data_IF_315551161784
#
_entry.id   IF_315551161784
#
_cell.length_a   1.000
_cell.length_b   1.000
_cell.length_c   1.000
_cell.angle_alpha   90.00
_cell.angle_beta   90.00
_cell.angle_gamma   90.00
#
_symmetry.space_group_name_H-M   'P 1'
#
loop_
_entity.id
_entity.type
_entity.pdbx_description
1 polymer ?
#
# COMPACT_ATOMS: atom_id res chain seq x y z
N UNK A 1 2.57 17.24 9.76
CA UNK A 1 1.52 16.53 9.29
C UNK A 1 0.89 16.62 10.34
N UNK A 2 -0.59 16.90 10.34
CA UNK A 2 -1.98 17.04 11.10
C UNK A 2 -1.95 16.23 11.91
N UNK A 3 -1.64 14.81 11.20
CA UNK A 3 -2.03 13.66 12.46
C UNK A 3 -1.02 13.12 12.86
N UNK A 4 -0.41 13.41 13.99
CA UNK A 4 0.73 12.75 14.24
C UNK A 4 0.79 10.91 14.19
N UNK A 5 1.82 10.22 13.21
CA UNK A 5 1.46 8.83 13.61
C UNK A 5 2.61 8.40 12.64
N UNK A 6 3.19 6.98 12.98
CA UNK A 6 3.89 6.04 12.37
C UNK A 6 3.01 4.72 11.78
N UNK A 7 3.95 4.51 10.82
CA UNK A 7 3.87 2.91 9.96
C UNK A 7 2.58 3.49 8.83
N UNK A 8 2.73 4.54 8.71
CA UNK A 8 1.49 4.93 7.55
C UNK A 8 2.69 5.31 6.19
N UNK A 9 2.04 5.15 5.26
CA UNK A 9 2.71 5.13 4.09
C UNK A 9 2.68 6.62 3.44
N UNK A 10 3.34 6.59 2.73
CA UNK A 10 4.16 7.83 2.04
C UNK A 10 4.52 7.87 0.27
N UNK A 11 3.80 8.67 -0.37
CA UNK A 11 4.24 8.90 -1.63
C UNK A 11 4.03 10.14 -2.64
N UNK A 12 5.06 10.42 -3.23
CA UNK A 12 5.10 11.71 -3.91
C UNK A 12 4.24 11.73 -5.35
N UNK A 13 3.56 12.45 -5.71
CA UNK A 13 2.97 13.06 -6.86
C UNK A 13 2.70 14.27 -7.18
N UNK A 14 3.39 14.22 -8.29
CA UNK A 14 3.26 15.66 -8.90
C UNK A 14 4.19 16.75 -7.40
N UNK A 15 3.36 17.83 -7.30
CA UNK A 15 4.01 18.81 -6.13
C UNK A 15 3.82 18.31 -4.48
N UNK A 16 3.10 17.13 -4.86
CA UNK A 16 2.32 16.89 -3.36
C UNK A 16 2.78 15.42 -2.69
N UNK A 17 2.90 15.36 -1.47
CA UNK A 17 3.68 14.28 -0.53
C UNK A 17 2.64 13.86 0.11
N UNK A 18 1.86 12.55 -0.30
CA UNK A 18 0.81 11.50 -0.08
C UNK A 18 1.00 10.64 1.07
N UNK A 19 0.04 11.11 2.46
CA UNK A 19 0.59 10.43 3.67
C UNK A 19 -1.00 10.02 3.95
N UNK A 20 -0.97 7.91 4.01
CA UNK A 20 -1.90 7.51 4.06
C UNK A 20 -2.17 6.50 5.38
N UNK A 21 -2.64 6.30 6.42
CA UNK A 21 -3.35 5.66 7.26
C UNK A 21 -2.06 5.18 8.10
N UNK A 22 -1.66 4.11 9.04
CA UNK A 22 -0.90 4.32 10.15
C UNK A 22 -1.43 4.09 11.84
N UNK A 23 -0.51 4.31 12.66
CA UNK A 23 -1.36 4.19 13.62
C UNK A 23 -0.37 5.44 15.11
N UNK A 24 -1.55 5.91 15.84
CA UNK A 24 -0.83 6.16 17.19
C UNK A 24 -0.85 5.67 18.11
N UNK A 25 0.00 4.97 18.38
CA UNK A 25 0.49 3.89 19.99
C UNK A 25 -0.24 3.20 19.02
N UNK A 26 -1.08 1.81 19.82
CA UNK A 26 -2.02 0.81 19.34
C UNK A 26 -3.19 1.23 18.49
N UNK A 27 -3.24 2.41 17.92
CA UNK A 27 -4.73 2.82 17.60
C UNK A 27 -4.22 3.59 16.05
N UNK A 28 -4.60 2.14 14.89
CA UNK A 28 -4.36 2.77 13.78
C UNK A 28 -5.68 3.68 13.22
N UNK A 29 -5.12 4.54 12.78
CA UNK A 29 -6.23 5.47 11.92
C UNK A 29 -6.02 5.32 10.59
N UNK A 30 -7.20 6.17 10.57
CA UNK A 30 -8.02 6.42 8.37
C UNK A 30 -7.71 7.89 8.04
N UNK A 31 -6.69 8.37 8.50
CA UNK A 31 -5.76 9.80 7.97
C UNK A 31 -5.43 9.85 6.40
N UNK A 32 -6.15 10.53 5.53
CA UNK A 32 -5.35 10.60 4.47
C UNK A 32 -5.42 12.17 4.14
N UNK A 33 -3.75 12.48 3.99
CA UNK A 33 -3.43 13.88 4.57
C UNK A 33 -2.29 14.23 3.20
N UNK A 34 -2.42 15.40 2.29
CA UNK A 34 -1.18 15.19 1.65
C UNK A 34 0.07 16.95 1.80
N UNK A 35 1.17 16.89 1.90
CA UNK A 35 1.68 17.83 2.22
C UNK A 35 1.93 19.08 1.05
N UNK A 36 1.43 20.04 0.49
CA UNK A 36 2.32 20.25 -1.37
C UNK A 36 3.51 21.09 -0.42
N UNK A 37 4.45 20.61 -1.40
CA UNK A 37 5.70 21.45 -1.11
C UNK A 37 6.03 22.54 -2.08
N UNK A 38 5.01 23.81 -2.47
CA UNK A 38 5.46 25.02 -2.89
C UNK A 38 4.85 25.59 -1.69
N UNK A 39 3.24 25.37 -1.52
CA UNK A 39 2.27 26.37 -0.79
C UNK A 39 2.94 25.51 0.87
N UNK A 40 3.87 24.80 0.99
CA UNK A 40 4.27 24.32 2.25
C UNK A 40 3.31 24.26 3.41
N UNK A 41 1.71 23.51 2.76
CA UNK A 41 0.85 23.52 3.74
C UNK A 41 -0.14 21.73 3.62
N UNK A 42 -0.72 21.73 4.77
CA UNK A 42 -1.66 20.25 4.70
C UNK A 42 -3.05 20.49 4.28
N UNK A 43 -3.09 19.34 2.98
CA UNK A 43 -4.48 19.02 2.95
C UNK A 43 -4.90 17.80 3.40
N UNK A 44 -6.00 17.77 4.00
CA UNK A 44 -6.80 16.46 4.45
C UNK A 44 -7.33 16.06 3.43
N UNK A 45 -7.70 14.72 3.14
CA UNK A 45 -8.59 14.31 1.96
C UNK A 45 -9.90 13.11 3.12
N UNK A 46 -10.84 12.90 2.26
CA UNK A 46 -11.71 12.31 2.63
C UNK A 46 -11.02 10.95 3.38
N UNK A 47 -11.20 10.24 4.70
CA UNK A 47 -10.14 9.41 5.61
C UNK A 47 -10.76 7.85 4.92
N UNK A 48 -9.67 7.42 5.12
CA UNK A 48 -9.75 5.48 3.89
C UNK A 48 -10.55 4.94 5.16
N UNK A 49 -12.02 4.20 4.14
CA UNK A 49 -12.55 3.22 4.88
C UNK A 49 -12.22 2.54 5.95
N UNK A 50 -10.94 2.10 6.01
CA UNK A 50 -10.90 0.96 7.41
C UNK A 50 -9.39 1.77 7.77
N UNK A 51 -9.87 1.46 9.34
CA UNK A 51 -8.26 1.55 10.02
C UNK A 51 -7.04 0.31 10.14
N UNK A 52 -5.98 0.92 9.44
CA UNK A 52 -4.98 0.19 9.51
C UNK A 52 -3.36 0.40 9.17
N UNK A 53 -2.55 0.03 9.70
CA UNK A 53 -1.30 0.61 9.77
C UNK A 53 -0.35 -0.51 9.08
N UNK A 54 0.88 -0.20 8.73
CA UNK A 54 1.73 -0.93 8.11
C UNK A 54 0.63 -1.21 6.78
N UNK A 55 0.01 -0.64 6.20
CA UNK A 55 -0.25 -0.92 4.63
C UNK A 55 0.73 -0.56 3.39
N UNK A 56 0.40 -1.03 2.36
CA UNK A 56 0.87 -0.28 1.30
C UNK A 56 0.89 0.20 0.46
N UNK A 57 1.03 1.06 -0.55
CA UNK A 57 0.31 2.17 -2.05
C UNK A 57 0.72 1.16 -2.98
N UNK A 58 -0.20 1.82 -3.76
CA UNK A 58 0.39 1.92 -5.06
C UNK A 58 -0.74 3.31 -5.94
N UNK A 59 -0.06 3.80 -6.54
CA UNK A 59 -0.67 4.91 -7.36
C UNK A 59 -0.41 4.62 -8.56
N UNK A 60 -1.62 4.92 -9.68
CA UNK A 60 -2.15 5.13 -10.80
C UNK A 60 -2.28 6.50 -11.86
N UNK A 61 -2.33 6.78 -12.95
CA UNK A 61 -3.13 8.11 -13.34
C UNK A 61 -4.40 8.37 -12.99
N UNK A 62 -5.44 7.46 -12.69
CA UNK A 62 -6.58 7.94 -12.08
C UNK A 62 -6.97 7.35 -10.55
N UNK A 63 -6.18 6.58 -9.91
CA UNK A 63 -6.32 6.25 -8.87
C UNK A 63 -5.15 5.93 -7.67
N UNK A 64 -5.53 6.41 -6.32
CA UNK A 64 -4.59 5.59 -5.72
C UNK A 64 -5.66 4.05 -4.76
N UNK A 65 -4.43 3.29 -4.45
CA UNK A 65 -4.78 2.57 -3.90
C UNK A 65 -4.30 1.73 -2.31
N UNK A 66 -4.51 1.68 -1.74
CA UNK A 66 -4.74 1.40 -0.31
C UNK A 66 -4.76 -0.56 -0.21
N UNK A 67 -3.86 -0.87 -0.01
CA UNK A 67 -3.26 -2.81 0.26
C UNK A 67 -2.95 -3.02 1.64
N UNK A 68 -3.80 -3.93 1.94
CA UNK A 68 -3.71 -4.81 3.31
C UNK A 68 -3.28 -3.86 4.37
N UNK A 69 -2.23 -4.22 5.16
CA UNK A 69 -1.53 -3.82 6.40
C UNK A 69 -2.45 -4.26 7.73
N UNK A 70 -2.05 -4.35 8.64
CA UNK A 70 -2.25 -4.51 10.08
C UNK A 70 -4.05 -3.99 10.65
N UNK A 71 -4.70 -4.39 11.04
CA UNK A 71 -5.76 -4.31 11.72
C UNK A 71 -5.48 -4.17 13.03
N UNK A 72 -6.03 -3.62 13.98
CA UNK A 72 -5.86 -3.59 15.48
C UNK A 72 -8.12 -3.41 15.69
N UNK A 73 -8.93 -4.46 16.12
CA UNK A 73 -9.56 -3.73 16.53
C UNK A 73 -10.09 -2.72 17.43
N UNK A 74 -11.27 -2.43 17.14
CA UNK A 74 -11.42 -0.73 17.82
C UNK A 74 -11.38 -0.71 19.60
N UNK A 75 -11.22 0.51 20.12
CA UNK A 75 -11.10 0.87 21.96
C UNK A 75 -12.13 -0.37 22.26
N UNK A 76 -13.74 -1.17 22.02
CA UNK A 76 -14.37 -1.80 22.20
C UNK A 76 -13.62 -3.52 22.48
N UNK A 77 -13.20 -3.74 21.79
CA UNK A 77 -12.33 -4.99 21.45
C UNK A 77 -11.10 -5.05 21.77
N UNK A 78 -9.81 -4.10 22.19
CA UNK A 78 -8.88 -3.92 22.59
C UNK A 78 -7.94 -4.58 23.20
N UNK A 79 -8.16 -6.07 23.57
CA UNK A 79 -7.43 -7.17 24.07
C UNK A 79 -7.86 -8.27 22.66
N UNK A 80 -8.22 -8.06 21.71
CA UNK A 80 -8.50 -8.74 20.88
C UNK A 80 -6.75 -9.05 19.57
N UNK A 81 -6.27 -9.58 18.85
CA UNK A 81 -5.31 -9.81 18.49
C UNK A 81 -5.39 -8.89 17.66
N UNK A 82 -4.42 -7.93 17.18
CA UNK A 82 -3.98 -7.43 15.80
C UNK A 82 -3.80 -8.49 14.43
N UNK A 83 -4.81 -8.33 13.42
CA UNK A 83 -3.94 -8.99 12.54
C UNK A 83 -4.39 -8.70 11.09
N UNK A 84 -3.55 -9.40 10.22
CA UNK A 84 -3.38 -8.32 8.77
C UNK A 84 -4.96 -8.63 8.11
N UNK A 85 -4.71 -8.01 6.97
CA UNK A 85 -5.92 -8.26 6.05
C UNK A 85 -5.50 -8.04 4.73
N UNK A 86 -6.53 -8.17 4.13
CA UNK A 86 -6.11 -8.52 2.32
C UNK A 86 -7.20 -7.41 1.39
N UNK A 87 -7.83 -6.61 2.20
CA UNK A 87 -8.42 -5.60 2.02
C UNK A 87 -7.76 -4.31 1.19
N UNK A 88 -8.64 -4.13 -0.28
CA UNK A 88 -8.01 -3.12 -0.94
C UNK A 88 -8.99 -1.54 -0.96
N UNK A 89 -8.51 -0.64 -0.79
CA UNK A 89 -9.47 0.20 -0.98
C UNK A 89 -8.97 1.29 -1.94
N UNK A 90 -9.74 1.91 -2.86
CA UNK A 90 -9.42 2.78 -4.25
C UNK A 90 -9.93 4.31 -4.07
N UNK A 91 -9.18 5.13 -4.15
CA UNK A 91 -9.53 6.21 -3.84
C UNK A 91 -9.04 6.88 -5.51
N UNK A 92 -10.56 7.51 -6.34
CA UNK A 92 -10.95 7.96 -7.31
C UNK A 92 -10.40 9.29 -7.13
N UNK A 93 -9.05 9.62 -8.25
CA UNK A 93 -8.84 11.25 -8.20
C UNK A 93 -9.32 12.16 -8.55
N UNK A 94 -10.47 12.21 -9.06
CA UNK A 94 -11.10 12.66 -10.46
C UNK A 94 -12.27 13.22 -9.70
N UNK A 95 -13.11 11.90 -8.58
CA UNK A 95 -13.84 12.21 -7.98
C UNK A 95 -13.79 12.96 -6.68
N UNK A 96 -12.56 12.34 -6.32
CA UNK A 96 -12.03 13.14 -4.85
C UNK A 96 -12.88 12.30 -3.70
N UNK A 97 -13.13 10.93 -4.10
CA UNK A 97 -14.13 9.66 -3.07
C UNK A 97 -13.20 8.74 -3.00
N UNK A 98 -13.62 7.82 -2.06
CA UNK A 98 -12.62 6.08 -1.33
C UNK A 98 -14.02 5.55 -2.38
N UNK A 99 -13.93 4.53 -3.34
CA UNK A 99 -14.76 3.80 -4.21
C UNK A 99 -15.30 2.77 -3.10
N UNK A 100 -16.70 1.86 -3.22
CA UNK A 100 -17.35 1.13 -2.66
C UNK A 100 -16.01 -0.24 -2.16
N UNK A 101 -15.92 -0.60 -1.21
CA UNK A 101 -14.77 -1.62 -1.45
C UNK A 101 -15.73 -2.86 -1.35
N UNK A 102 -15.41 -3.59 -2.68
CA UNK A 102 -16.21 -4.78 -3.03
C UNK A 102 -15.21 -6.08 -2.86
N UNK A 103 -15.69 -7.35 -2.73
CA UNK A 103 -14.72 -8.52 -2.10
C UNK A 103 -14.16 -8.94 -2.88
N UNK A 104 -14.18 -8.67 -4.44
CA UNK A 104 -13.37 -9.18 -5.90
C UNK A 104 -12.39 -8.75 -5.83
N UNK A 105 -12.18 -7.31 -4.86
CA UNK A 105 -11.34 -6.57 -5.60
C UNK A 105 -10.09 -6.74 -4.12
N UNK A 106 -10.34 -7.90 -3.63
CA UNK A 106 -9.06 -8.08 -2.11
C UNK A 106 -8.53 -9.06 -2.50
N UNK A 107 -6.79 -8.96 -1.91
CA UNK A 107 -5.81 -9.50 -2.22
C UNK A 107 -5.97 -11.29 -1.97
N UNK A 108 -5.15 -12.17 -2.46
CA UNK A 108 -5.70 -13.72 -2.15
C UNK A 108 -4.95 -13.76 -0.84
N UNK A 109 -4.07 -12.76 -0.63
CA UNK A 109 -3.16 -13.65 1.06
C UNK A 109 -3.23 -12.30 1.49
N UNK A 110 -3.67 -11.93 3.05
CA UNK A 110 -3.62 -11.29 4.46
C UNK A 110 -2.41 -10.62 4.45
N UNK A 111 -1.84 -9.82 4.22
CA UNK A 111 -0.26 -8.73 4.21
C UNK A 111 -0.31 -7.79 4.91
N UNK A 112 0.71 -7.16 5.27
CA UNK A 112 1.31 -5.97 6.20
C UNK A 112 2.75 -5.93 5.63
N UNK A 113 3.06 -4.57 5.36
CA UNK A 113 4.50 -4.02 5.78
C UNK A 113 5.56 -4.42 4.42
N UNK A 114 4.49 -4.81 3.21
CA UNK A 114 4.86 -5.31 1.92
C UNK A 114 5.46 -4.09 0.69
N UNK A 115 5.86 -4.26 0.27
CA UNK A 115 6.19 -2.95 -1.14
C UNK A 115 5.21 -3.29 -2.49
N UNK A 116 4.48 -2.72 -1.88
CA UNK A 116 3.15 -2.14 -3.88
C UNK A 116 3.83 -1.22 -4.55
N UNK A 117 3.28 -1.35 -6.15
CA UNK A 117 3.83 0.01 -6.84
C UNK A 117 2.80 -0.47 -8.06
N UNK A 118 2.91 0.54 -9.25
CA UNK A 118 2.66 0.43 -10.66
C UNK A 118 3.73 -0.13 -11.63
N UNK A 119 3.41 -1.13 -12.40
CA UNK A 119 4.09 -1.59 -13.51
C UNK A 119 2.66 -1.94 -14.56
N UNK A 120 3.53 -1.55 -15.62
CA UNK A 120 3.04 -1.87 -16.91
C UNK A 120 0.91 -1.57 -16.83
N UNK A 121 0.79 -0.30 -15.90
CA UNK A 121 -0.57 -0.24 -15.55
C UNK A 121 -1.52 -1.23 -14.92
N UNK A 122 -0.17 -1.99 -13.81
CA UNK A 122 -0.92 -2.85 -13.56
C UNK A 122 -0.47 -2.48 -11.69
N UNK A 123 -1.42 -2.61 -11.05
CA UNK A 123 -0.94 -3.04 -9.06
C UNK A 123 -0.25 -3.71 -8.58
N UNK A 124 0.93 -3.55 -8.67
CA UNK A 124 2.00 -5.08 -7.56
C UNK A 124 1.96 -5.06 -5.98
N UNK A 125 1.42 -5.94 -5.65
CA UNK A 125 1.95 -6.58 -4.20
C UNK A 125 3.14 -7.24 -4.18
N UNK A 126 4.34 -6.70 -3.32
CA UNK A 126 5.30 -7.88 -3.37
C UNK A 126 5.62 -8.21 -2.18
N UNK A 127 6.47 -9.25 -1.48
CA UNK A 127 7.02 -9.22 -0.49
C UNK A 127 7.18 -10.84 0.12
N UNK A 128 7.63 -11.72 -1.02
CA UNK A 128 7.42 -13.13 -0.72
C UNK A 128 6.22 -13.45 -1.85
N UNK A 129 5.55 -13.45 -1.56
CA UNK A 129 4.30 -13.99 -2.58
C UNK A 129 4.36 -12.49 -3.35
N UNK A 130 3.89 -12.84 -4.85
CA UNK A 130 3.58 -11.41 -5.58
C UNK A 130 2.03 -11.63 -6.25
N UNK A 131 1.60 -10.73 -5.96
CA UNK A 131 0.25 -10.78 -7.22
C UNK A 131 -0.05 -9.41 -7.54
N UNK A 132 -0.83 -9.63 -9.11
CA UNK A 132 -0.63 -8.71 -10.19
C UNK A 132 -2.63 -8.37 -9.75
N UNK A 133 -2.89 -7.28 -9.77
CA UNK A 133 -4.15 -6.73 -9.57
C UNK A 133 -4.11 -6.53 -11.34
N UNK A 134 -5.81 -7.19 -11.42
CA UNK A 134 -5.47 -6.96 -13.33
C UNK A 134 -7.17 -6.25 -12.97
N UNK A 135 -7.38 -4.69 -13.68
CA UNK A 135 -8.07 -4.00 -13.49
C UNK A 135 -9.01 -4.30 -14.06
N UNK A 136 -8.66 -5.01 -15.61
CA UNK A 136 -10.18 -4.92 -16.37
C UNK A 136 -10.81 -6.60 -16.01
N UNK A 137 -10.25 -7.00 -15.12
CA UNK A 137 -10.83 -8.47 -14.40
C UNK A 137 -11.58 -8.02 -13.10
N UNK A 138 -10.99 -6.60 -12.83
CA UNK A 138 -10.67 -6.52 -11.35
C UNK A 138 -10.62 -7.80 -9.94
N UNK A 139 -9.32 -8.22 -10.46
CA UNK A 139 -9.24 -9.32 -9.53
C UNK A 139 -7.63 -9.39 -9.34
N UNK A 140 -6.97 -9.91 -8.29
CA UNK A 140 -5.73 -10.57 -8.11
C UNK A 140 -5.29 -12.04 -8.89
N UNK A 141 -4.29 -11.97 -9.65
CA UNK A 141 -3.96 -12.99 -10.14
C UNK A 141 -2.31 -12.99 -9.67
N UNK A 142 -1.87 -14.32 -9.35
CA UNK A 142 -0.40 -14.42 -8.62
C UNK A 142 0.55 -14.50 -9.95
N UNK A 143 1.78 -13.78 -9.60
CA UNK A 143 2.87 -13.39 -10.41
C UNK A 143 4.16 -14.68 -9.70
N UNK A 144 4.88 -14.44 -10.48
CA UNK A 144 6.03 -14.94 -10.28
C UNK A 144 6.83 -14.65 -9.00
N UNK A 145 7.03 -15.33 -7.78
CA UNK A 145 7.07 -15.00 -6.23
C UNK A 145 9.07 -14.18 -6.37
N UNK A 146 9.14 -13.25 -5.78
CA UNK A 146 10.20 -12.97 -4.99
C UNK A 146 11.44 -14.53 -4.74
N UNK A 147 12.60 -14.11 -5.12
CA UNK A 147 13.40 -15.51 -4.61
C UNK A 147 13.46 -15.65 -3.35
N UNK A 148 13.69 -14.31 -2.65
CA UNK A 148 13.39 -14.40 -1.02
C UNK A 148 12.76 -13.52 -0.58
N UNK A 149 11.42 -14.35 0.23
CA UNK A 149 10.77 -13.45 0.83
C UNK A 149 10.84 -12.55 1.78
N UNK A 150 10.39 -11.19 2.06
CA UNK A 150 10.73 -10.19 2.73
C UNK A 150 9.99 -9.30 2.89
N UNK A 151 9.81 -8.19 3.66
CA UNK A 151 9.12 -7.39 4.29
C UNK A 151 10.14 -6.06 5.07
N UNK A 152 9.31 -4.97 5.59
CA UNK A 152 9.91 -4.14 5.70
C UNK A 152 10.81 -3.66 4.85
N UNK A 153 10.29 -3.28 3.24
CA UNK A 153 11.79 -3.08 2.33
C UNK A 153 11.48 -1.84 1.80
N UNK A 154 12.72 -1.19 1.71
CA UNK A 154 12.32 0.19 1.13
C UNK A 154 12.31 0.02 -0.55
N UNK A 155 11.15 0.57 -1.19
CA UNK A 155 11.37 0.55 -2.66
C UNK A 155 11.20 1.41 -3.52
N UNK A 156 11.83 1.69 -4.98
CA UNK A 156 11.57 2.45 -5.46
C UNK A 156 10.87 1.89 -6.80
N UNK A 157 10.29 3.14 -7.60
CA UNK A 157 9.74 2.73 -8.74
C UNK A 157 10.32 3.67 -10.02
N UNK A 158 10.22 2.84 -11.22
CA UNK A 158 10.63 3.08 -12.56
C UNK A 158 9.51 2.67 -13.47
N UNK A 159 9.45 3.40 -14.91
CA UNK A 159 8.51 2.86 -15.67
C UNK A 159 8.41 1.57 -16.05
N UNK A 160 9.36 0.85 -15.71
CA UNK A 160 9.25 -0.38 -16.39
C UNK A 160 10.03 -1.42 -14.77
N UNK A 161 10.15 -1.01 -14.04
CA UNK A 161 11.11 -1.97 -13.15
C UNK A 161 10.08 -1.30 -11.35
N UNK A 162 10.07 -2.35 -10.41
CA UNK A 162 9.54 -1.94 -9.16
C UNK A 162 11.00 -2.95 -8.18
N UNK A 163 11.62 -1.82 -7.95
CA UNK A 163 12.90 -2.28 -6.72
C UNK A 163 12.61 -2.39 -5.24
N UNK A 164 12.87 -3.63 -5.15
CA UNK A 164 12.91 -3.90 -3.27
C UNK A 164 14.60 -3.79 -2.44
N UNK A 165 14.50 -2.99 -2.14
CA UNK A 165 15.25 -2.49 -1.41
C UNK A 165 16.01 -3.40 0.39
N UNK A 166 16.59 -3.81 0.74
CA UNK A 166 16.65 -5.10 1.91
C UNK A 166 15.39 -5.38 2.29
N UNK A 167 15.38 -5.37 3.73
CA UNK A 167 13.91 -5.37 4.64
C UNK A 167 14.18 -6.94 5.32
N UNK A 168 13.93 -7.26 5.88
CA UNK A 168 13.66 -8.59 6.82
C UNK A 168 12.90 -9.57 6.15
N UNK A 169 13.50 -10.57 6.43
CA UNK A 169 13.78 -12.38 6.03
C UNK A 169 13.92 -13.36 7.34
N UNK A 170 14.42 -14.37 6.80
CA UNK A 170 14.90 -14.97 8.33
C UNK A 170 15.88 -14.24 8.89
N UNK A 171 16.21 -13.05 8.82
CA UNK A 171 17.16 -12.07 9.68
C UNK A 171 16.60 -10.57 8.83
N UNK A 172 17.77 -9.57 9.24
CA UNK A 172 17.94 -8.70 8.04
C UNK A 172 18.37 -9.05 6.88
N UNK A 173 18.22 -8.35 5.93
CA UNK A 173 18.78 -8.76 4.22
C UNK A 173 18.78 -6.95 4.28
N UNK A 174 20.46 -6.83 3.23
CA UNK A 174 21.01 -6.53 2.46
C UNK A 174 20.77 -6.46 0.79
N UNK A 175 19.94 -7.37 0.73
CA UNK A 175 19.63 -7.95 -0.61
C UNK A 175 18.40 -7.06 -1.44
N UNK A 176 19.41 -6.62 -3.14
CA UNK A 176 18.35 -5.99 -3.83
C UNK A 176 17.97 -6.84 -4.68
N UNK A 177 16.02 -6.93 -5.46
CA UNK A 177 15.32 -7.52 -6.20
C UNK A 177 14.70 -6.48 -6.95
N UNK A 178 14.65 -6.90 -8.10
CA UNK A 178 13.97 -5.75 -8.81
C UNK A 178 12.90 -6.91 -9.94
N UNK A 179 11.74 -6.32 -9.79
CA UNK A 179 10.31 -6.87 -10.18
C UNK A 179 10.19 -5.97 -11.77
N UNK A 180 10.37 -6.76 -13.01
CA UNK A 180 9.43 -6.07 -13.97
C UNK A 180 8.58 -7.02 -15.02
N UNK A 181 7.57 -6.98 -15.37
CA UNK A 181 6.66 -7.08 -16.37
C UNK A 181 7.01 -7.68 -17.63
N UNK A 182 7.58 -9.06 -17.58
CA UNK A 182 7.35 -8.88 -19.38
C UNK A 182 6.45 -9.23 -19.76
N UNK A 183 6.10 -8.51 -21.03
CA UNK A 183 4.78 -8.85 -22.15
C UNK A 183 5.74 -10.23 -22.73
N UNK A 184 4.95 -11.12 -22.34
CA UNK A 184 4.60 -12.34 -23.18
C UNK A 184 4.30 -12.01 -24.31
N UNK A 185 5.07 -12.02 -25.41
CA UNK A 185 4.66 -11.83 -26.89
C UNK A 185 3.70 -13.27 -27.23
#
# INVERSE_FOLDING_TARGET
MPTPRYGAFSFLRGNKIYVLGGRQGKLPVTAFESFDLEMKSWTRYPCIPSRRAFCSCAATDGAFFSLGGLQQPGPHNFYSRPHFVSTVEEFDCEQGVWLKATRSCRMREKRADFVAGCLGGRVIAAGGLVESYNQLKRRWETVAPLPSPRCSCASIQTPNMLFLIGGVSQGPSNAVEALCLKETV
#
